data_IF_438849564992
#
_entry.id   IF_438849564992
#
_cell.length_a   1.000
_cell.length_b   1.000
_cell.length_c   1.000
_cell.angle_alpha   90.00
_cell.angle_beta   90.00
_cell.angle_gamma   90.00
#
_symmetry.space_group_name_H-M   'P 1'
#
loop_
_entity.id
_entity.type
_entity.pdbx_description
1 polymer ?
#
# COMPACT_ATOMS: atom_id res chain seq x y z
N UNK A 1 -35.89 -33.85 -11.30
CA UNK A 1 -35.97 -33.28 -10.54
C UNK A 1 -35.49 -31.58 -11.28
N UNK A 2 -34.02 -31.48 -11.39
CA UNK A 2 -33.25 -30.85 -11.57
C UNK A 2 -33.45 -30.73 -13.38
N UNK A 3 -33.22 -32.00 -14.19
CA UNK A 3 -33.63 -31.69 -15.39
C UNK A 3 -34.50 -30.83 -16.19
N UNK A 4 -35.58 -31.23 -14.81
CA UNK A 4 -37.07 -30.21 -15.32
C UNK A 4 -36.97 -28.54 -15.16
N UNK A 5 -36.03 -28.30 -13.97
CA UNK A 5 -36.20 -27.07 -14.31
C UNK A 5 -35.16 -26.47 -15.14
N UNK A 6 -34.18 -26.84 -15.39
CA UNK A 6 -33.26 -26.41 -16.52
C UNK A 6 -33.64 -26.28 -18.00
N UNK A 7 -34.72 -27.44 -18.17
CA UNK A 7 -36.02 -27.43 -19.46
C UNK A 7 -36.18 -26.15 -19.50
N UNK A 8 -37.34 -25.87 -18.09
CA UNK A 8 -37.92 -24.42 -17.94
C UNK A 8 -37.21 -22.91 -18.06
N UNK A 9 -36.15 -23.20 -17.43
CA UNK A 9 -35.22 -22.20 -17.62
C UNK A 9 -34.77 -21.59 -18.94
N UNK A 10 -34.72 -22.77 -19.85
CA UNK A 10 -34.23 -22.41 -20.83
C UNK A 10 -35.27 -22.60 -21.71
N UNK A 11 -36.61 -22.30 -21.47
CA UNK A 11 -37.40 -22.05 -22.12
C UNK A 11 -38.15 -20.30 -21.93
N UNK A 12 -37.82 -19.89 -21.05
CA UNK A 12 -38.33 -18.55 -20.56
C UNK A 12 -37.07 -17.83 -20.61
N UNK A 13 -35.96 -17.73 -21.32
CA UNK A 13 -34.67 -17.47 -21.57
C UNK A 13 -34.68 -15.60 -21.03
N UNK A 14 -35.43 -15.03 -21.40
CA UNK A 14 -35.89 -13.66 -21.16
C UNK A 14 -35.80 -13.11 -19.59
N UNK A 15 -36.84 -14.15 -19.32
CA UNK A 15 -36.93 -13.67 -17.83
C UNK A 15 -35.89 -14.33 -16.76
N UNK A 16 -35.16 -15.42 -16.94
CA UNK A 16 -34.44 -15.62 -16.05
C UNK A 16 -33.40 -15.09 -16.14
N UNK A 17 -32.63 -14.42 -17.73
CA UNK A 17 -31.66 -13.59 -17.93
C UNK A 17 -31.79 -12.52 -16.93
N UNK A 18 -33.12 -11.57 -17.09
CA UNK A 18 -32.88 -10.50 -16.36
C UNK A 18 -33.19 -10.78 -14.63
N UNK A 19 -33.54 -11.83 -14.50
CA UNK A 19 -32.98 -12.21 -12.82
C UNK A 19 -31.63 -12.55 -12.66
N UNK A 20 -31.02 -13.12 -13.81
CA UNK A 20 -29.80 -13.28 -13.08
C UNK A 20 -28.87 -12.09 -13.02
N UNK A 21 -29.07 -11.60 -14.31
CA UNK A 21 -28.03 -10.44 -14.26
C UNK A 21 -28.44 -8.97 -13.36
N UNK A 22 -29.75 -9.28 -12.66
CA UNK A 22 -30.04 -8.22 -12.15
C UNK A 22 -29.41 -8.55 -10.24
N UNK A 23 -29.98 -10.02 -10.43
CA UNK A 23 -28.69 -10.37 -8.69
C UNK A 23 -27.47 -9.92 -8.66
N UNK A 24 -26.65 -10.80 -10.37
CA UNK A 24 -25.34 -10.64 -10.48
C UNK A 24 -24.56 -9.09 -10.46
N UNK A 25 -25.66 -7.90 -10.43
CA UNK A 25 -24.95 -6.62 -10.68
C UNK A 25 -25.38 -6.38 -9.58
N UNK A 26 -26.20 -6.58 -8.81
CA UNK A 26 -26.40 -6.32 -7.23
C UNK A 26 -25.19 -6.83 -6.52
N UNK A 27 -24.93 -8.59 -6.46
CA UNK A 27 -23.71 -8.61 -5.69
C UNK A 27 -22.62 -8.03 -6.13
N UNK A 28 -22.84 -7.93 -7.26
CA UNK A 28 -21.13 -6.88 -7.82
C UNK A 28 -20.88 -5.89 -7.19
N UNK A 29 -21.99 -5.27 -7.21
CA UNK A 29 -21.76 -3.83 -6.67
C UNK A 29 -21.83 -3.63 -5.08
N UNK A 30 -22.16 -4.77 -4.20
CA UNK A 30 -21.88 -4.82 -2.91
C UNK A 30 -20.37 -5.37 -2.70
N UNK A 31 -19.78 -6.29 -3.31
CA UNK A 31 -18.87 -6.92 -3.09
C UNK A 31 -17.69 -5.70 -3.78
N UNK A 32 -17.72 -4.62 -4.77
CA UNK A 32 -17.39 -3.96 -5.59
C UNK A 32 -16.88 -3.09 -4.21
N UNK A 33 -18.15 -2.24 -3.65
CA UNK A 33 -18.02 -1.06 -2.41
C UNK A 33 -17.46 -1.51 -1.37
N UNK A 34 -17.62 -3.11 -0.63
CA UNK A 34 -16.80 -3.87 0.35
C UNK A 34 -15.32 -3.53 0.27
N UNK A 35 -14.65 -3.95 -1.07
CA UNK A 35 -13.50 -4.15 -1.19
C UNK A 35 -12.60 -2.57 -1.62
N UNK A 36 -13.87 -1.84 -1.84
CA UNK A 36 -13.14 -0.59 -2.03
C UNK A 36 -13.11 0.24 -0.29
N UNK A 37 -14.03 0.06 0.38
CA UNK A 37 -13.88 0.28 1.68
C UNK A 37 -12.84 -0.07 2.40
N UNK A 38 -12.64 -1.68 2.18
CA UNK A 38 -11.34 -2.11 3.08
C UNK A 38 -10.30 -2.02 2.44
N UNK A 39 -10.26 -1.81 1.25
CA UNK A 39 -8.93 -1.35 0.61
C UNK A 39 -8.36 0.05 1.04
N UNK A 40 -9.09 0.73 1.04
CA UNK A 40 -9.01 2.42 1.83
C UNK A 40 -8.84 2.20 3.59
N UNK A 41 -9.51 1.87 4.55
CA UNK A 41 -9.20 1.25 5.20
C UNK A 41 -7.81 0.66 6.16
N UNK A 42 -7.57 -0.14 4.75
CA UNK A 42 -6.32 -0.38 4.75
C UNK A 42 -5.46 0.39 4.59
N UNK A 43 -5.51 1.30 3.82
CA UNK A 43 -4.30 2.43 3.44
C UNK A 43 -4.23 3.54 4.15
N UNK A 44 -5.96 3.92 5.20
CA UNK A 44 -5.73 4.97 5.85
C UNK A 44 -5.44 4.69 7.55
N UNK A 45 -5.79 3.26 7.87
CA UNK A 45 -6.02 2.72 9.37
C UNK A 45 -4.76 1.88 9.41
N UNK A 46 -3.92 1.36 8.19
CA UNK A 46 -2.68 0.75 8.27
C UNK A 46 -1.78 0.54 9.29
N UNK A 47 -1.81 0.10 10.50
CA UNK A 47 -0.52 -0.10 11.30
C UNK A 47 0.81 0.01 10.72
N UNK A 48 0.96 -0.23 9.61
CA UNK A 48 2.37 -0.90 8.60
C UNK A 48 2.99 1.06 8.75
N UNK A 49 2.25 2.50 8.29
CA UNK A 49 2.68 3.43 7.89
C UNK A 49 2.75 4.36 9.30
N UNK A 50 1.93 3.94 10.43
CA UNK A 50 2.12 4.84 11.74
C UNK A 50 3.28 4.75 12.53
N UNK A 51 3.82 3.58 12.25
CA UNK A 51 4.93 2.75 12.98
C UNK A 51 6.63 2.99 12.67
N UNK A 52 6.59 4.00 11.55
CA UNK A 52 8.00 4.96 10.90
C UNK A 52 7.89 5.97 11.00
N UNK A 53 8.50 6.92 11.77
CA UNK A 53 8.78 8.12 11.62
C UNK A 53 10.30 8.44 10.98
N UNK A 54 9.78 9.40 10.02
CA UNK A 54 10.98 9.87 9.20
C UNK A 54 11.74 11.20 10.01
N UNK A 55 12.58 11.19 9.93
CA UNK A 55 13.47 12.13 10.56
C UNK A 55 14.33 13.04 9.51
N UNK A 56 14.23 14.47 9.20
CA UNK A 56 14.90 15.14 8.63
C UNK A 56 15.56 16.39 9.55
N UNK A 57 16.47 17.11 9.03
CA UNK A 57 16.63 18.48 10.01
C UNK A 57 15.95 19.23 9.52
N UNK A 58 16.05 20.08 10.53
CA UNK A 58 15.03 21.55 10.75
C UNK A 58 14.95 22.36 9.55
N UNK A 59 14.03 22.63 9.06
CA UNK A 59 13.63 23.41 8.02
C UNK A 59 14.57 23.02 6.63
N UNK A 60 14.45 21.51 6.50
CA UNK A 60 15.30 20.83 5.41
C UNK A 60 14.28 19.96 5.39
N UNK A 61 13.39 19.80 4.51
CA UNK A 61 12.32 18.54 4.40
C UNK A 61 12.77 17.80 3.02
N UNK A 62 13.99 18.16 2.07
CA UNK A 62 14.11 17.89 0.85
C UNK A 62 15.29 16.64 1.40
N UNK A 63 15.15 14.86 0.85
CA UNK A 63 16.15 14.54 1.01
C UNK A 63 17.80 15.08 0.78
N UNK A 64 17.65 15.34 -0.48
CA UNK A 64 19.22 15.89 -0.77
C UNK A 64 19.26 17.08 -0.41
N UNK A 65 18.83 17.66 0.17
CA UNK A 65 19.36 18.77 1.33
C UNK A 65 19.39 18.64 2.44
N UNK A 66 18.60 17.16 3.20
CA UNK A 66 19.14 16.78 4.58
C UNK A 66 20.07 16.03 5.19
N UNK A 67 21.00 16.66 5.41
CA UNK A 67 22.00 15.49 5.76
C UNK A 67 22.57 15.30 7.60
N UNK A 68 21.76 14.48 8.24
CA UNK A 68 21.85 13.99 9.29
C UNK A 68 23.08 13.04 9.47
N UNK A 69 24.43 13.26 10.26
CA UNK A 69 25.12 12.47 10.58
C UNK A 69 25.08 11.03 11.05
N UNK A 70 25.67 10.22 10.86
CA UNK A 70 25.02 8.47 11.17
C UNK A 70 25.39 8.54 12.38
N UNK A 71 25.76 9.22 13.44
CA UNK A 71 26.30 9.41 14.69
C UNK A 71 24.51 9.47 15.70
N UNK A 72 23.69 10.06 14.54
CA UNK A 72 21.75 10.80 15.61
C UNK A 72 21.66 9.17 15.54
N UNK A 73 21.66 8.44 14.34
CA UNK A 73 21.19 6.87 14.60
C UNK A 73 21.45 6.25 16.05
N UNK A 74 22.50 6.23 17.02
CA UNK A 74 22.35 5.59 17.92
C UNK A 74 21.51 6.85 18.99
N UNK A 75 21.80 8.05 19.19
CA UNK A 75 21.04 8.70 20.19
C UNK A 75 19.48 8.69 19.74
N UNK A 76 18.93 8.36 18.39
CA UNK A 76 17.70 8.21 18.03
C UNK A 76 17.49 7.11 19.26
N UNK A 77 17.92 5.84 18.59
CA UNK A 77 17.48 4.68 19.58
C UNK A 77 17.71 4.35 20.61
N UNK A 78 18.05 5.49 21.31
CA UNK A 78 18.08 5.43 23.20
C UNK A 78 16.66 6.09 23.34
N UNK A 79 16.05 6.87 22.78
CA UNK A 79 14.57 7.46 22.78
C UNK A 79 13.41 6.05 23.47
N UNK A 80 13.16 6.46 25.00
CA UNK A 80 11.91 5.44 24.65
C UNK A 80 11.63 4.75 23.59
N UNK A 81 10.60 4.00 23.30
CA UNK A 81 9.68 3.69 22.58
C UNK A 81 10.15 3.71 20.59
N UNK A 82 11.23 3.95 20.75
CA UNK A 82 12.05 3.75 19.21
C UNK A 82 13.09 2.36 19.70
N UNK A 83 12.05 1.38 18.74
CA UNK A 83 12.58 -0.45 18.47
C UNK A 83 13.45 -0.60 17.63
N UNK A 84 13.62 0.52 16.57
CA UNK A 84 14.87 0.46 15.49
C UNK A 84 14.88 2.00 14.57
N UNK A 85 16.17 2.30 14.06
CA UNK A 85 16.75 3.02 13.17
C UNK A 85 17.30 2.71 11.83
N UNK A 86 16.60 2.99 10.84
CA UNK A 86 17.52 2.75 9.85
C UNK A 86 17.91 4.10 9.38
N UNK A 87 19.24 4.13 9.12
CA UNK A 87 20.03 5.06 8.64
C UNK A 87 19.56 5.24 6.85
N UNK A 88 18.88 5.83 5.92
CA UNK A 88 18.92 5.95 4.84
C UNK A 88 19.51 7.17 3.96
N UNK A 89 20.17 6.68 3.03
CA UNK A 89 20.53 7.99 2.14
C UNK A 89 19.59 8.20 0.89
N UNK A 90 19.24 8.80 0.30
CA UNK A 90 17.99 9.29 -0.79
C UNK A 90 19.03 10.39 -1.57
N UNK A 91 19.40 9.76 -3.05
CA UNK A 91 19.83 10.67 -4.09
C UNK A 91 19.00 10.48 -5.48
N UNK A 92 19.00 11.34 -5.68
CA UNK A 92 18.33 11.91 -7.00
C UNK A 92 19.50 12.52 -8.06
N UNK A 93 18.58 12.27 -9.24
CA UNK A 93 19.31 12.62 -10.72
C UNK A 93 19.20 14.18 -11.05
N UNK A 94 17.75 14.50 -10.20
CA UNK A 94 17.02 15.86 -10.34
C UNK A 94 15.50 15.88 -9.35
N UNK A 95 15.47 16.94 -9.41
CA UNK A 95 14.51 17.33 -8.71
C UNK A 95 13.17 18.00 -8.88
N UNK A 96 12.94 18.02 -10.37
CA UNK A 96 12.53 18.72 -11.25
C UNK A 96 10.81 17.68 -11.22
N UNK A 97 9.58 18.08 -11.76
CA UNK A 97 8.26 17.27 -11.82
C UNK A 97 8.34 16.80 -13.09
N UNK A 98 9.77 16.35 -13.86
CA UNK A 98 10.01 15.50 -15.21
C UNK A 98 10.04 14.13 -14.61
N UNK A 99 9.39 13.66 -15.60
CA UNK A 99 9.20 11.65 -15.48
C UNK A 99 10.74 10.95 -15.54
N UNK A 100 11.69 11.72 -15.54
CA UNK A 100 13.03 11.09 -15.77
C UNK A 100 13.99 11.36 -14.50
N UNK A 101 12.88 10.72 -13.54
CA UNK A 101 13.74 10.73 -12.38
C UNK A 101 14.29 9.20 -11.97
N UNK A 102 15.73 9.31 -11.26
CA UNK A 102 16.60 7.96 -10.79
C UNK A 102 16.54 8.21 -9.76
N UNK A 103 16.03 7.66 -9.04
CA UNK A 103 16.00 7.75 -7.37
C UNK A 103 16.65 6.49 -6.48
N UNK A 104 18.03 6.53 -5.95
CA UNK A 104 18.90 5.26 -5.44
C UNK A 104 18.60 5.47 -3.78
N UNK A 105 18.18 4.54 -3.35
CA UNK A 105 17.93 4.42 -1.84
C UNK A 105 19.19 3.88 -1.34
N UNK A 106 20.01 4.44 -0.78
CA UNK A 106 21.26 3.60 0.18
C UNK A 106 20.52 3.09 1.41
N UNK A 107 20.43 2.02 1.76
CA UNK A 107 19.64 1.18 2.95
C UNK A 107 20.45 0.26 3.77
N UNK A 108 20.55 -0.42 4.52
CA UNK A 108 21.06 -1.70 4.41
C UNK A 108 20.47 -2.79 4.58
N UNK A 109 20.35 -3.71 3.51
CA UNK A 109 19.80 -4.87 3.23
C UNK A 109 19.23 -5.58 3.57
N UNK A 110 20.18 -6.09 4.92
CA UNK A 110 19.63 -6.95 5.89
C UNK A 110 18.36 -6.42 6.80
N UNK A 111 18.57 -5.18 7.19
CA UNK A 111 17.24 -4.28 7.53
C UNK A 111 16.19 -4.31 6.69
N UNK A 112 16.35 -4.00 5.43
CA UNK A 112 15.51 -3.46 4.87
C UNK A 112 14.27 -4.95 5.01
N UNK A 113 15.27 -6.41 4.39
CA UNK A 113 14.43 -7.46 4.30
C UNK A 113 14.07 -8.08 5.68
N UNK A 114 14.49 -7.51 6.99
CA UNK A 114 13.92 -7.76 8.15
C UNK A 114 12.03 -6.92 8.42
N UNK A 115 12.40 -5.09 8.07
CA UNK A 115 11.72 -4.42 7.92
C UNK A 115 9.97 -4.58 7.05
N UNK A 116 10.62 -4.86 5.81
CA UNK A 116 9.96 -5.42 4.59
C UNK A 116 10.48 -6.96 4.04
N UNK A 117 9.53 -7.24 3.91
CA UNK A 117 9.59 -9.01 3.75
C UNK A 117 9.49 -8.99 2.29
N UNK A 118 10.18 -7.73 1.81
CA UNK A 118 9.88 -8.06 -0.09
C UNK A 118 10.19 -9.41 -0.51
N UNK A 119 9.67 -9.98 -1.69
CA UNK A 119 9.85 -11.14 -2.55
C UNK A 119 10.51 -10.83 -3.62
N UNK A 120 11.38 -10.62 -4.07
CA UNK A 120 11.89 -10.17 -5.19
C UNK A 120 11.24 -11.61 -6.46
#
# INVERSE_FOLDING_TARGET
MISYVLKTLWRHRTRTLLTVTGSAVAMFVFCFVGSVQEGLNRLTTGLDADRTLIVFQENRFCPTTSRLPEDYSRKIGEIPGVRDVMPIQVWTNNCRASLDIIVFNGADPNQIQKTRPIKL
#
